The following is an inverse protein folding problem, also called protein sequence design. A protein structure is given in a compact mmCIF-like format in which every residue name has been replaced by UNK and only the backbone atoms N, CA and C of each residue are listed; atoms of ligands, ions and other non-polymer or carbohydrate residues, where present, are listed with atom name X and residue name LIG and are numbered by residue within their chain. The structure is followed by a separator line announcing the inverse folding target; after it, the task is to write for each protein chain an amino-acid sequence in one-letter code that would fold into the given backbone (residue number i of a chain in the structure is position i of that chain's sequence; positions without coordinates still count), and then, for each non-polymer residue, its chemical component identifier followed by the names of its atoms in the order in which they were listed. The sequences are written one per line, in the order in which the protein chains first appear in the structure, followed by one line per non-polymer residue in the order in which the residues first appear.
data_IF_184105086810
#
_entry.id   IF_184105086810
#
_cell.length_a   1.000
_cell.length_b   1.000
_cell.length_c   1.000
_cell.angle_alpha   90.00
_cell.angle_beta   90.00
_cell.angle_gamma   90.00
#
_symmetry.space_group_name_H-M   'P 1'
#
loop_
_entity.id
_entity.type
_entity.pdbx_description
1 polymer ?
#
# COMPACT_ATOMS: atom_id res chain seq x y z
N UNK A 1 2.36 63.63 -3.55
CA UNK A 1 1.65 63.28 -2.35
C UNK A 1 0.56 62.76 -2.46
N UNK A 2 0.68 61.38 -2.71
CA UNK A 2 -0.32 60.36 -3.06
C UNK A 2 -1.32 59.61 -1.76
N UNK A 3 -2.62 60.38 -2.02
CA UNK A 3 -3.42 59.47 -0.62
C UNK A 3 -4.13 58.35 -0.93
N UNK A 4 -3.99 57.58 0.17
CA UNK A 4 -4.64 56.32 0.69
C UNK A 4 -5.74 55.98 0.10
N UNK A 5 -6.62 56.79 -0.54
CA UNK A 5 -7.87 57.12 -1.25
C UNK A 5 -7.99 56.81 -2.36
N UNK A 6 -6.93 56.97 -3.40
CA UNK A 6 -6.59 57.25 -5.10
C UNK A 6 -6.51 55.42 -5.09
N UNK A 7 -5.51 54.77 -4.33
CA UNK A 7 -5.29 53.52 -4.33
C UNK A 7 -6.17 52.32 -4.55
N UNK A 8 -7.21 52.48 -3.96
CA UNK A 8 -8.10 51.87 -4.06
C UNK A 8 -8.95 51.98 -4.95
N UNK A 9 -9.09 52.92 -5.78
CA UNK A 9 -9.74 52.97 -7.25
C UNK A 9 -9.33 52.62 -8.38
N UNK A 10 -7.73 52.15 -8.12
CA UNK A 10 -7.54 51.57 -9.99
C UNK A 10 -6.70 50.28 -9.78
N UNK A 11 -7.29 49.32 -8.26
CA UNK A 11 -7.24 48.05 -8.31
C UNK A 11 -8.48 47.23 -8.68
N UNK A 12 -9.74 47.58 -9.02
CA UNK A 12 -10.63 47.44 -9.41
C UNK A 12 -10.86 46.48 -10.90
N UNK A 13 -9.76 46.54 -11.43
CA UNK A 13 -9.74 46.16 -12.84
C UNK A 13 -8.62 44.92 -13.32
N UNK A 14 -8.03 44.35 -12.17
CA UNK A 14 -7.00 43.26 -12.60
C UNK A 14 -7.36 41.93 -11.95
N UNK A 15 -8.96 42.03 -11.76
CA UNK A 15 -9.32 40.27 -10.97
C UNK A 15 -10.28 39.90 -11.82
N UNK A 16 -10.08 39.63 -13.14
CA UNK A 16 -10.93 38.91 -13.58
C UNK A 16 -10.51 38.25 -14.83
N UNK A 17 -9.36 37.33 -15.01
CA UNK A 17 -8.49 36.46 -15.45
C UNK A 17 -7.90 35.14 -14.04
N UNK A 18 -9.21 34.83 -13.55
CA UNK A 18 -9.41 33.55 -12.97
C UNK A 18 -9.28 33.05 -14.69
N UNK A 19 -8.18 32.50 -14.69
CA UNK A 19 -8.68 31.50 -15.74
C UNK A 19 -9.87 29.93 -15.36
N UNK A 20 -10.84 30.13 -14.69
CA UNK A 20 -12.12 28.89 -14.35
C UNK A 20 -11.19 28.17 -15.53
N UNK A 21 -10.73 27.41 -14.72
CA UNK A 21 -10.24 25.62 -14.91
C UNK A 21 -11.25 25.05 -15.05
N UNK A 22 -11.97 25.13 -16.13
CA UNK A 22 -13.35 24.20 -16.49
C UNK A 22 -13.07 22.74 -15.99
N UNK A 23 -12.94 22.31 -14.43
CA UNK A 23 -12.53 20.98 -14.48
C UNK A 23 -13.64 20.15 -15.07
N UNK A 24 -13.58 19.99 -16.45
CA UNK A 24 -14.13 18.80 -17.65
C UNK A 24 -14.07 17.29 -16.62
N UNK A 25 -14.92 17.88 -15.92
CA UNK A 25 -14.89 15.89 -15.03
C UNK A 25 -14.77 14.84 -16.26
N UNK A 26 -13.77 13.92 -16.45
CA UNK A 26 -13.08 13.71 -17.08
C UNK A 26 -14.39 12.18 -16.37
N UNK A 27 -15.50 12.14 -17.46
CA UNK A 27 -16.67 11.30 -17.36
C UNK A 27 -15.74 9.47 -17.48
N UNK A 28 -15.44 8.74 -17.25
CA UNK A 28 -15.14 7.50 -16.83
C UNK A 28 -15.70 6.70 -18.09
N UNK A 29 -15.61 6.71 -19.28
CA UNK A 29 -16.09 5.92 -21.01
C UNK A 29 -16.61 4.90 -20.58
N UNK A 30 -15.71 4.24 -19.29
CA UNK A 30 -16.25 2.71 -19.18
C UNK A 30 -17.16 2.22 -18.65
N UNK A 31 -18.17 1.82 -19.57
CA UNK A 31 -19.57 1.22 -18.67
C UNK A 31 -18.72 0.12 -17.80
N UNK A 32 -18.47 -0.42 -16.46
CA UNK A 32 -18.15 -1.29 -15.86
C UNK A 32 -19.40 -2.34 -15.88
N UNK A 33 -19.23 -3.76 -16.59
CA UNK A 33 -20.08 -4.58 -16.73
C UNK A 33 -20.53 -4.91 -15.27
N UNK A 34 -21.90 -4.30 -15.21
CA UNK A 34 -22.49 -4.83 -13.55
C UNK A 34 -22.36 -6.65 -12.92
N UNK A 35 -21.68 -7.10 -13.53
CA UNK A 35 -21.99 -8.41 -13.56
C UNK A 35 -20.49 -8.83 -11.72
N UNK A 36 -19.88 -7.90 -11.22
CA UNK A 36 -19.31 -7.85 -10.49
C UNK A 36 -19.00 -6.22 -9.68
N UNK A 37 -18.93 -5.42 -8.83
CA UNK A 37 -18.87 -4.20 -8.60
C UNK A 37 -16.63 -4.30 -8.47
N UNK A 38 -16.55 -3.65 -9.16
CA UNK A 38 -15.01 -3.34 -8.31
C UNK A 38 -15.14 -2.77 -6.94
N UNK A 39 -13.94 -3.73 -6.64
CA UNK A 39 -13.84 -3.61 -4.75
C UNK A 39 -12.59 -2.52 -5.08
N UNK A 40 -12.73 -1.42 -4.20
CA UNK A 40 -11.56 -0.83 -3.56
C UNK A 40 -10.60 -0.82 -2.18
N UNK A 41 -9.37 -0.88 -2.76
CA UNK A 41 -8.84 -1.46 -1.81
C UNK A 41 -7.60 -0.09 -1.23
N UNK A 42 -6.87 0.31 0.02
CA UNK A 42 -6.02 1.03 0.33
C UNK A 42 -4.98 0.40 0.73
N UNK A 43 -3.50 0.43 -0.08
CA UNK A 43 -2.38 0.13 0.52
C UNK A 43 -1.82 1.38 1.62
N UNK A 44 -1.21 0.99 2.37
CA UNK A 44 -1.01 1.92 3.61
C UNK A 44 -0.08 3.00 3.67
N UNK A 45 0.93 2.21 2.44
CA UNK A 45 1.92 3.36 1.79
C UNK A 45 2.02 4.85 2.05
N UNK A 46 1.42 5.44 1.63
CA UNK A 46 1.03 7.06 1.18
C UNK A 46 0.11 7.61 1.72
N UNK A 47 -1.00 6.99 2.05
CA UNK A 47 -1.84 7.43 2.84
C UNK A 47 -2.15 7.07 4.36
N UNK A 48 -2.02 6.35 4.57
CA UNK A 48 -2.53 5.42 6.00
C UNK A 48 -1.28 4.90 6.88
N UNK A 49 -0.21 5.54 6.40
CA UNK A 49 1.37 5.41 7.21
C UNK A 49 1.33 5.12 8.90
N UNK A 50 0.63 6.73 9.20
CA UNK A 50 0.52 6.98 10.25
C UNK A 50 -0.80 6.73 11.43
N UNK A 51 -1.55 5.75 10.36
CA UNK A 51 -2.65 5.38 11.05
C UNK A 51 -2.89 3.81 12.01
N UNK A 52 -3.25 4.06 13.31
CA UNK A 52 -3.43 2.59 13.86
C UNK A 52 -4.60 1.90 13.26
N UNK A 53 -4.97 0.58 13.56
CA UNK A 53 -5.76 -0.11 12.90
C UNK A 53 -7.44 0.65 13.09
N UNK A 54 -7.62 1.16 14.33
CA UNK A 54 -8.82 1.76 14.58
C UNK A 54 -9.47 2.63 13.43
N UNK A 55 -8.38 3.60 13.23
CA UNK A 55 -8.15 4.76 12.45
C UNK A 55 -8.15 4.39 11.29
N UNK A 56 -8.02 3.32 10.79
CA UNK A 56 -7.79 3.01 9.44
C UNK A 56 -9.33 2.45 8.90
N UNK A 57 -9.87 1.32 9.94
CA UNK A 57 -10.83 0.71 9.81
C UNK A 57 -11.51 1.88 9.71
N UNK A 58 -12.09 2.67 10.38
CA UNK A 58 -12.65 3.82 10.53
C UNK A 58 -12.81 4.98 9.22
N UNK A 59 -11.94 4.98 8.95
CA UNK A 59 -11.64 6.23 7.38
C UNK A 59 -11.79 4.87 6.59
N UNK A 60 -11.36 4.10 6.35
CA UNK A 60 -11.83 3.07 4.83
C UNK A 60 -13.50 2.44 5.10
N UNK A 61 -14.10 2.51 6.51
CA UNK A 61 -15.42 2.38 6.37
C UNK A 61 -16.26 3.79 6.04
N UNK A 62 -16.03 4.70 6.43
CA UNK A 62 -16.24 6.24 6.01
C UNK A 62 -16.18 6.27 4.93
N UNK A 63 -15.04 6.02 3.54
CA UNK A 63 -14.71 5.85 2.74
C UNK A 63 -14.94 5.07 1.93
N UNK A 64 -15.31 4.16 2.18
CA UNK A 64 -15.77 2.72 1.39
C UNK A 64 -14.75 2.15 0.76
N UNK A 65 -13.59 1.79 1.22
CA UNK A 65 -12.20 1.16 0.71
C UNK A 65 -12.14 -0.21 1.59
N UNK A 66 -13.02 -1.74 0.75
CA UNK A 66 -13.37 -2.93 1.33
C UNK A 66 -12.27 -3.50 1.66
N UNK A 67 -11.02 -3.26 1.39
CA UNK A 67 -9.50 -3.60 2.05
C UNK A 67 -8.52 -3.19 1.93
N UNK A 68 -7.70 -3.04 2.71
CA UNK A 68 -6.33 -3.35 3.03
C UNK A 68 -5.09 -4.11 2.80
N UNK A 69 -3.75 -3.52 2.41
CA UNK A 69 -3.00 -4.03 2.37
C UNK A 69 -2.32 -3.14 3.56
N UNK A 70 -1.64 -3.61 4.48
CA UNK A 70 -0.98 -3.25 5.86
C UNK A 70 0.29 -3.35 5.53
N UNK A 71 1.68 -2.49 5.33
CA UNK A 71 3.10 -2.11 4.69
C UNK A 71 3.64 -2.46 6.62
N UNK A 72 4.40 -3.48 6.50
CA UNK A 72 5.81 -3.23 7.29
C UNK A 72 5.68 -1.90 7.84
N UNK A 73 6.35 -1.47 9.07
CA UNK A 73 7.00 -0.41 9.43
C UNK A 73 5.69 0.76 9.83
N UNK A 74 4.49 0.65 9.55
CA UNK A 74 3.25 1.56 9.58
C UNK A 74 3.15 1.32 11.12
N UNK A 75 2.28 2.33 11.87
CA UNK A 75 1.79 2.66 12.69
C UNK A 75 0.72 1.58 13.07
N UNK A 76 0.27 1.54 12.45
CA UNK A 76 -1.28 -0.07 12.96
C UNK A 76 -0.28 -1.14 13.43
N UNK A 77 1.31 -1.09 13.53
CA UNK A 77 2.01 -2.09 14.41
C UNK A 77 1.93 -3.59 14.05
N UNK A 78 1.26 -4.29 12.93
CA UNK A 78 0.92 -5.39 12.45
C UNK A 78 2.14 -5.66 11.84
N UNK A 79 3.33 -6.93 12.75
CA UNK A 79 4.89 -6.91 12.60
C UNK A 79 5.02 -8.20 13.04
N UNK A 80 5.62 -9.13 12.32
CA UNK A 80 6.04 -10.63 12.61
C UNK A 80 6.49 -10.49 14.33
N UNK A 81 6.59 -9.55 14.95
CA UNK A 81 6.96 -9.84 16.71
C UNK A 81 5.78 -9.86 17.49
N UNK A 82 4.90 -9.28 16.92
CA UNK A 82 3.11 -9.65 17.47
C UNK A 82 3.21 -10.97 18.30
N UNK A 83 2.75 -10.99 19.50
CA UNK A 83 2.53 -12.08 20.55
C UNK A 83 1.32 -12.91 19.78
N UNK A 84 0.83 -14.03 20.06
CA UNK A 84 -0.32 -14.69 19.68
C UNK A 84 -1.55 -14.06 20.35
N UNK A 85 -1.71 -13.30 21.46
CA UNK A 85 -2.92 -12.59 21.76
C UNK A 85 -3.39 -11.39 21.06
N UNK A 86 -1.78 -10.96 20.85
CA UNK A 86 -1.83 -9.59 19.79
C UNK A 86 -1.98 -9.83 18.26
N UNK A 87 -1.87 -10.88 17.72
CA UNK A 87 -2.31 -11.55 16.18
C UNK A 87 -3.54 -12.01 16.55
N UNK A 88 -4.48 -12.22 17.53
CA UNK A 88 -6.04 -12.77 17.61
C UNK A 88 -6.60 -11.58 17.57
N UNK A 89 -6.33 -10.17 18.15
CA UNK A 89 -6.95 -9.25 18.53
C UNK A 89 -6.73 -8.35 17.06
N UNK A 90 -5.59 -8.51 16.27
CA UNK A 90 -5.69 -8.00 15.10
C UNK A 90 -6.64 -8.49 14.42
N UNK A 91 -7.04 -10.05 14.19
CA UNK A 91 -8.27 -10.99 12.83
C UNK A 91 -9.14 -10.10 13.82
N UNK A 92 -9.74 -10.26 15.11
CA UNK A 92 -10.53 -9.84 15.89
C UNK A 92 -11.05 -8.55 15.06
N UNK A 93 -10.35 -7.38 15.12
CA UNK A 93 -10.65 -6.29 14.25
C UNK A 93 -10.69 -6.13 13.42
N UNK A 94 -10.33 -6.48 12.59
CA UNK A 94 -10.82 -6.83 11.01
C UNK A 94 -11.92 -7.74 10.64
N UNK A 95 -11.94 -8.96 11.60
CA UNK A 95 -13.34 -9.91 11.45
C UNK A 95 -14.65 -9.07 11.62
N UNK A 96 -14.23 -8.40 12.92
CA UNK A 96 -15.46 -7.35 13.47
C UNK A 96 -15.90 -6.08 12.29
N UNK A 97 -15.02 -6.22 11.03
CA UNK A 97 -15.50 -4.46 10.32
C UNK A 97 -16.09 -5.23 9.06
N UNK A 98 -15.93 -4.49 7.92
CA UNK A 98 -16.35 -4.28 6.76
C UNK A 98 -15.18 -3.98 5.88
N UNK A 99 -13.93 -3.90 6.21
CA UNK A 99 -12.83 -3.52 5.65
C UNK A 99 -12.09 -4.82 5.64
N UNK A 100 -11.89 -5.57 4.77
CA UNK A 100 -11.01 -6.76 4.50
C UNK A 100 -9.59 -6.75 4.89
N UNK A 101 -8.48 -7.51 5.70
CA UNK A 101 -7.33 -7.67 5.91
C UNK A 101 -7.00 -8.33 4.60
N UNK A 102 -6.76 -7.20 3.15
CA UNK A 102 -6.06 -8.02 1.91
C UNK A 102 -5.01 -8.88 1.81
N UNK A 103 -4.35 -8.29 2.33
CA UNK A 103 -2.09 -8.24 2.32
C UNK A 103 -1.64 -7.68 3.56
N UNK A 104 -0.38 -8.32 3.66
CA UNK A 104 0.58 -7.69 4.26
C UNK A 104 1.45 -7.40 3.72
N UNK A 105 1.84 -6.08 3.72
CA UNK A 105 2.92 -5.44 2.54
C UNK A 105 4.43 -5.82 3.05
N UNK A 106 4.81 -6.66 3.24
CA UNK A 106 6.50 -6.79 3.59
C UNK A 106 7.31 -6.12 2.37
N UNK A 107 8.52 -6.23 2.43
CA UNK A 107 9.68 -5.49 1.78
C UNK A 107 10.75 -6.51 1.65
N UNK A 108 10.87 -7.88 1.46
CA UNK A 108 11.41 -9.00 1.09
C UNK A 108 11.60 -8.86 -0.31
N UNK A 109 12.83 -8.81 -0.31
CA UNK A 109 14.04 -9.20 -1.54
C UNK A 109 14.30 -10.35 -2.29
N UNK A 110 13.85 -10.85 -3.13
CA UNK A 110 14.45 -12.07 -3.63
C UNK A 110 14.71 -11.75 -4.86
N UNK A 111 15.53 -10.40 -5.16
CA UNK A 111 17.07 -10.30 -5.99
C UNK A 111 17.49 -10.46 -5.60
N UNK A 112 18.11 -10.53 -4.73
CA UNK A 112 19.33 -10.22 -3.80
C UNK A 112 20.52 -10.97 -4.23
N UNK A 113 21.51 -10.69 -5.18
CA UNK A 113 22.91 -11.02 -5.13
C UNK A 113 23.44 -11.27 -4.14
N UNK A 114 23.34 -10.90 -3.10
CA UNK A 114 24.46 -11.40 -1.42
C UNK A 114 23.23 -12.43 -1.37
N UNK A 115 23.82 -13.91 -1.12
CA UNK A 115 23.41 -14.86 -0.41
C UNK A 115 22.75 -14.97 0.73
N UNK A 116 23.43 -14.02 1.32
CA UNK A 116 23.06 -13.67 3.26
C UNK A 116 21.86 -13.32 3.18
N UNK A 117 22.23 -12.20 2.32
CA UNK A 117 20.16 -11.04 2.58
C UNK A 117 19.20 -11.69 1.57
N UNK A 118 19.80 -12.81 0.38
CA UNK A 118 18.40 -13.36 0.28
C UNK A 118 17.79 -14.32 1.06
N UNK A 119 18.92 -15.56 1.74
CA UNK A 119 18.32 -16.11 2.96
C UNK A 119 17.54 -15.61 4.18
N UNK A 120 18.22 -14.26 4.20
CA UNK A 120 17.09 -13.52 5.25
C UNK A 120 15.50 -13.14 4.64
N UNK A 121 15.69 -12.43 3.84
CA UNK A 121 14.20 -12.27 2.74
C UNK A 121 13.76 -13.34 2.81
N UNK A 122 14.19 -14.91 2.75
CA UNK A 122 13.19 -15.95 2.71
C UNK A 122 12.75 -16.00 4.12
N UNK A 123 12.99 -16.43 4.80
CA UNK A 123 13.14 -16.25 6.50
C UNK A 123 12.03 -15.44 6.93
N UNK A 124 12.25 -14.25 6.80
CA UNK A 124 11.52 -13.02 6.64
C UNK A 124 10.25 -12.79 6.32
N UNK A 125 10.28 -13.87 5.63
CA UNK A 125 9.32 -13.90 4.71
C UNK A 125 7.78 -14.68 4.83
N UNK A 126 8.74 -16.13 5.12
CA UNK A 126 8.04 -17.09 6.00
C UNK A 126 7.10 -16.68 7.23
N UNK A 127 7.97 -15.89 7.95
CA UNK A 127 7.11 -15.42 9.20
C UNK A 127 5.72 -14.24 8.78
N UNK A 128 6.52 -13.86 7.58
CA UNK A 128 5.30 -12.75 7.26
C UNK A 128 3.95 -13.73 6.61
N UNK A 129 4.46 -14.71 6.33
CA UNK A 129 3.44 -15.40 5.86
C UNK A 129 2.42 -16.39 7.20
N UNK A 130 3.50 -16.80 8.04
CA UNK A 130 2.58 -17.04 9.43
C UNK A 130 1.83 -16.24 10.32
N UNK A 131 2.09 -14.55 9.60
CA UNK A 131 1.03 -13.69 10.66
C UNK A 131 0.28 -13.25 9.83
N UNK A 132 0.37 -13.57 8.25
CA UNK A 132 -0.89 -13.45 7.71
C UNK A 132 -1.96 -14.83 8.04
N UNK A 133 -1.49 -15.68 7.95
CA UNK A 133 -3.07 -17.12 8.40
C UNK A 133 -3.30 -16.37 10.19
N UNK A 134 -2.16 -16.50 10.71
CA UNK A 134 -2.75 -15.91 12.49
C UNK A 134 -3.20 -14.48 12.36
N UNK A 135 -3.45 -13.55 11.49
CA UNK A 135 -4.20 -12.14 11.37
C UNK A 135 -5.33 -12.45 10.56
N UNK A 136 -5.71 -13.32 9.33
CA UNK A 136 -6.01 -13.64 8.63
C UNK A 136 -6.29 -12.90 7.11
N UNK A 137 -5.24 -12.37 6.87
CA UNK A 137 -4.75 -11.84 5.57
C UNK A 137 -5.20 -12.72 4.72
N UNK A 138 -5.16 -12.53 3.02
CA UNK A 138 -5.28 -12.93 2.31
C UNK A 138 -3.97 -13.21 1.58
N UNK A 139 -3.04 -12.97 1.88
CA UNK A 139 -1.62 -12.95 1.50
C UNK A 139 -0.08 -12.00 2.06
N UNK A 140 0.99 -12.76 1.29
CA UNK A 140 2.14 -11.95 1.75
C UNK A 140 2.51 -11.12 0.58
N UNK A 141 2.83 -9.71 0.01
CA UNK A 141 3.19 -8.85 -0.97
C UNK A 141 4.53 -9.02 -0.37
N UNK A 142 5.41 -9.54 -1.61
CA UNK A 142 7.05 -9.63 -1.40
C UNK A 142 7.53 -8.94 -3.03
N UNK A 143 8.64 -8.42 -2.85
CA UNK A 143 9.38 -7.13 -4.01
C UNK A 143 10.39 -7.85 -4.82
N UNK A 144 10.17 -7.64 -6.04
CA UNK A 144 10.94 -7.97 -7.03
C UNK A 144 11.61 -6.40 -7.39
N UNK A 145 12.90 -6.03 -7.13
CA UNK A 145 13.44 -4.65 -7.27
C UNK A 145 14.32 -4.22 -8.14
N UNK A 146 15.08 -5.33 -8.49
CA UNK A 146 16.17 -4.91 -9.52
C UNK A 146 16.39 -5.90 -10.60
N UNK A 147 17.70 -5.74 -11.52
CA UNK A 147 17.57 -6.96 -12.59
C UNK A 147 19.42 -7.33 -12.08
N UNK A 148 20.02 -6.47 -11.20
CA UNK A 148 21.30 -6.20 -11.31
C UNK A 148 22.29 -6.40 -12.42
N UNK A 149 21.84 -5.14 -13.49
CA UNK A 149 22.30 -5.44 -15.04
C UNK A 149 23.97 -5.08 -14.47
N UNK A 150 23.92 -3.46 -13.75
CA UNK A 150 24.85 -2.96 -13.19
C UNK A 150 26.41 -3.77 -12.52
N UNK A 151 26.01 -4.43 -11.84
CA UNK A 151 26.51 -5.44 -11.28
C UNK A 151 27.10 -6.79 -12.41
N UNK A 152 26.99 -6.35 -13.68
CA UNK A 152 27.40 -7.36 -14.28
C UNK A 152 26.50 -9.03 -14.46
N UNK A 153 25.57 -9.53 -13.43
CA UNK A 153 24.53 -10.23 -12.98
C UNK A 153 23.63 -10.16 -14.93
N UNK A 154 23.46 -11.19 -15.73
CA UNK A 154 22.37 -11.98 -16.51
C UNK A 154 21.20 -11.82 -15.88
N UNK A 155 20.05 -11.03 -16.87
CA UNK A 155 18.76 -10.95 -16.63
C UNK A 155 17.96 -12.42 -16.38
N UNK A 156 18.36 -13.35 -16.59
CA UNK A 156 17.92 -14.17 -16.63
C UNK A 156 17.98 -15.04 -15.34
N UNK A 157 19.24 -14.70 -14.51
CA UNK A 157 20.15 -15.16 -13.26
C UNK A 157 19.37 -14.43 -12.37
N UNK A 158 18.99 -12.96 -12.20
CA UNK A 158 17.82 -12.64 -11.78
C UNK A 158 16.22 -13.45 -11.21
N UNK A 159 15.87 -13.23 -12.60
CA UNK A 159 14.86 -13.86 -13.07
C UNK A 159 14.31 -15.33 -12.16
N UNK A 160 15.03 -16.12 -12.55
CA UNK A 160 15.35 -17.58 -12.44
C UNK A 160 15.36 -17.46 -10.51
N UNK A 161 16.47 -16.74 -9.96
CA UNK A 161 16.25 -16.88 -8.14
C UNK A 161 15.34 -16.28 -8.10
N UNK A 162 14.47 -15.16 -8.06
CA UNK A 162 13.31 -14.83 -8.07
C UNK A 162 11.91 -15.98 -7.83
N UNK A 163 11.81 -16.45 -8.54
CA UNK A 163 11.05 -17.23 -9.31
C UNK A 163 11.19 -18.55 -8.24
N UNK A 164 12.57 -18.86 -7.81
CA UNK A 164 12.86 -20.03 -7.47
C UNK A 164 12.64 -19.59 -6.04
N UNK A 165 13.00 -18.53 -5.15
CA UNK A 165 12.71 -17.98 -3.70
C UNK A 165 11.31 -18.02 -3.56
N UNK A 166 10.22 -17.53 -4.98
CA UNK A 166 8.82 -17.32 -4.66
C UNK A 166 8.44 -18.94 -4.45
N UNK A 167 8.68 -19.88 -5.42
CA UNK A 167 8.04 -20.97 -5.23
C UNK A 167 8.78 -21.85 -3.96
N UNK A 168 9.99 -21.40 -3.09
CA UNK A 168 10.47 -22.07 -2.13
C UNK A 168 9.17 -21.35 -0.74
N UNK A 169 9.29 -20.04 -0.81
CA UNK A 169 8.21 -20.03 0.01
C UNK A 169 6.61 -19.95 0.29
N UNK A 170 6.17 -20.11 -1.26
CA UNK A 170 4.64 -20.85 -1.58
C UNK A 170 4.94 -22.43 -1.34
N UNK A 171 5.96 -22.91 -1.42
CA UNK A 171 5.44 -24.52 -0.76
C UNK A 171 5.16 -24.42 0.83
N UNK A 172 5.76 -23.35 1.32
CA UNK A 172 5.93 -23.20 3.28
C UNK A 172 4.00 -22.47 3.14
N UNK A 173 3.43 -21.51 2.49
CA UNK A 173 2.36 -20.89 2.62
C UNK A 173 1.20 -22.17 2.24
#
# INVERSE_FOLDING_TARGET
MFSRRNFFKSSALAMASGTLLIHEKAEAKAKLNGKTPLKLGLVTYNLAKDWDIDTLIKNCTETKFEAVELRTTHAHGVEPGLTAEQRREVRKKFADSPVKLASLGSVCEFDSPDPQALQQNIETCKEFVQLAADVGAEGVKVRPNHLHLDKGIPEETTLKQIGESLALVGSFA
#
